data_IF_879412342030
#
_entry.id   IF_879412342030
#
_cell.length_a   1.000
_cell.length_b   1.000
_cell.length_c   1.000
_cell.angle_alpha   90.00
_cell.angle_beta   90.00
_cell.angle_gamma   90.00
#
_symmetry.space_group_name_H-M   'P 1'
#
loop_
_entity.id
_entity.type
_entity.pdbx_description
1 polymer ?
#
# COMPACT_ATOMS: atom_id res chain seq x y z
N UNK A 1 -1.03 -32.97 29.82
CA UNK A 1 -2.11 -33.49 29.16
C UNK A 1 -2.52 -32.23 28.34
N UNK A 2 -2.72 -31.72 27.14
CA UNK A 2 -3.01 -30.81 26.82
C UNK A 2 -4.77 -31.07 26.50
N UNK A 3 -5.44 -30.31 26.86
CA UNK A 3 -7.35 -30.94 26.64
C UNK A 3 -7.19 -30.54 24.72
N UNK A 4 -8.00 -31.29 24.17
CA UNK A 4 -8.22 -31.15 22.84
C UNK A 4 -8.97 -30.05 22.97
N UNK A 5 -9.18 -28.88 21.93
CA UNK A 5 -10.13 -28.23 21.85
C UNK A 5 -11.37 -28.63 21.41
N UNK A 6 -12.75 -27.88 22.07
CA UNK A 6 -13.92 -28.61 21.42
C UNK A 6 -14.81 -27.91 20.67
N UNK A 7 -13.88 -26.78 20.35
CA UNK A 7 -14.23 -25.55 18.81
C UNK A 7 -13.03 -25.55 17.93
N UNK A 8 -13.64 -24.89 16.76
CA UNK A 8 -12.70 -24.27 15.51
C UNK A 8 -11.76 -22.73 16.17
N UNK A 9 -12.72 -22.46 16.57
CA UNK A 9 -12.73 -20.99 17.48
C UNK A 9 -11.15 -21.28 18.63
N UNK A 10 -11.49 -22.09 19.19
CA UNK A 10 -10.54 -22.52 20.51
C UNK A 10 -9.13 -23.84 19.56
N UNK A 11 -9.20 -24.39 18.59
CA UNK A 11 -7.86 -24.81 18.00
C UNK A 11 -7.43 -23.34 17.69
N UNK A 12 -7.95 -22.64 16.76
CA UNK A 12 -7.27 -21.42 16.22
C UNK A 12 -6.38 -20.38 17.35
N UNK A 13 -7.15 -19.77 18.81
CA UNK A 13 -6.82 -19.46 19.93
C UNK A 13 -5.40 -20.41 20.01
N UNK A 14 -5.23 -21.53 20.27
CA UNK A 14 -4.37 -22.41 20.91
C UNK A 14 -3.41 -22.29 19.67
N UNK A 15 -3.45 -22.31 18.67
CA UNK A 15 -2.30 -22.50 17.55
C UNK A 15 -1.40 -20.93 17.43
N UNK A 16 -2.29 -19.76 17.84
CA UNK A 16 -1.92 -18.43 17.79
C UNK A 16 -1.24 -18.34 19.13
N UNK A 17 -1.40 -19.07 20.29
CA UNK A 17 -0.14 -18.91 21.52
C UNK A 17 0.83 -19.79 21.17
N UNK A 18 0.59 -20.61 20.45
CA UNK A 18 2.08 -21.42 20.11
C UNK A 18 3.06 -20.51 19.30
N UNK A 19 2.40 -19.04 18.57
CA UNK A 19 3.35 -18.54 17.69
C UNK A 19 4.77 -17.95 18.72
N UNK A 20 5.88 -18.17 18.69
CA UNK A 20 6.91 -17.81 19.40
C UNK A 20 7.03 -16.04 20.00
N UNK A 21 7.32 -15.51 20.95
CA UNK A 21 7.25 -14.31 20.67
C UNK A 21 7.81 -13.51 19.94
N UNK A 22 9.13 -13.44 19.97
CA UNK A 22 10.01 -12.65 18.45
C UNK A 22 8.90 -12.88 17.34
N UNK A 23 8.63 -13.83 17.29
CA UNK A 23 8.21 -14.00 15.91
C UNK A 23 6.25 -13.09 15.45
N UNK A 24 5.47 -13.09 16.74
CA UNK A 24 4.40 -12.03 17.00
C UNK A 24 4.14 -11.56 16.25
N UNK A 25 5.32 -10.25 15.89
CA UNK A 25 4.82 -9.16 15.09
C UNK A 25 5.05 -9.70 13.78
N UNK A 26 5.83 -10.53 13.21
CA UNK A 26 5.80 -10.64 11.60
C UNK A 26 4.31 -11.50 11.33
N UNK A 27 4.02 -12.64 12.38
CA UNK A 27 3.18 -13.42 12.23
C UNK A 27 1.90 -12.53 12.14
N UNK A 28 1.60 -11.10 12.94
CA UNK A 28 0.13 -10.44 13.17
C UNK A 28 0.64 -9.81 11.42
N UNK A 29 1.95 -9.29 11.05
CA UNK A 29 1.78 -8.84 9.74
C UNK A 29 1.28 -9.18 8.46
N UNK A 30 2.02 -10.31 7.90
CA UNK A 30 1.36 -11.47 7.96
C UNK A 30 0.01 -12.09 7.79
N UNK A 31 -0.59 -12.02 8.75
CA UNK A 31 -1.74 -12.33 8.60
C UNK A 31 -2.76 -11.24 8.19
N UNK A 32 -2.46 -9.78 8.57
CA UNK A 32 -3.24 -8.61 8.57
C UNK A 32 -2.83 -8.86 6.94
N UNK A 33 -1.95 -8.30 6.11
CA UNK A 33 -1.85 -8.33 4.53
C UNK A 33 -2.84 -9.65 4.01
N UNK A 34 -2.78 -11.21 4.52
CA UNK A 34 -3.25 -11.94 3.93
C UNK A 34 -4.97 -11.48 4.27
N UNK A 35 -6.00 -11.08 5.33
CA UNK A 35 -7.10 -10.07 5.13
C UNK A 35 -7.34 -9.63 4.26
N UNK A 36 -6.88 -8.93 4.00
CA UNK A 36 -6.77 -7.01 3.56
C UNK A 36 -6.40 -7.34 1.62
N UNK A 37 -5.44 -7.88 1.29
CA UNK A 37 -5.09 -8.39 0.21
C UNK A 37 -6.02 -8.61 -1.15
N UNK A 38 -6.13 -8.09 -1.82
CA UNK A 38 -7.15 -7.99 -3.37
C UNK A 38 -7.39 -9.00 -4.49
N UNK A 39 -5.76 -8.99 -4.27
CA UNK A 39 -5.45 -10.85 -4.86
C UNK A 39 -4.22 -11.59 -3.91
N UNK A 40 -4.12 -13.04 -3.99
CA UNK A 40 -2.91 -13.89 -3.29
C UNK A 40 -1.39 -13.13 -3.58
N UNK A 41 -0.85 -12.76 -2.27
CA UNK A 41 0.09 -12.21 -2.36
C UNK A 41 1.08 -13.78 -2.32
N UNK A 42 2.27 -13.07 -3.35
CA UNK A 42 3.65 -14.63 -3.41
C UNK A 42 4.08 -14.45 -2.28
N UNK A 43 4.96 -15.24 -1.89
CA UNK A 43 5.98 -15.20 -0.53
C UNK A 43 7.10 -14.49 -0.84
N UNK A 44 7.40 -13.80 -2.41
CA UNK A 44 8.46 -13.00 -2.06
C UNK A 44 7.88 -11.27 -1.92
N UNK A 45 6.29 -11.64 -2.14
CA UNK A 45 6.07 -10.04 -2.44
C UNK A 45 6.00 -9.83 -0.28
N UNK A 46 5.39 -10.83 0.09
CA UNK A 46 4.72 -10.87 1.84
C UNK A 46 6.64 -10.92 2.20
N UNK A 47 7.65 -11.40 1.44
CA UNK A 47 9.28 -10.83 2.46
C UNK A 47 9.24 -9.66 2.00
N UNK A 48 9.01 -8.97 1.10
CA UNK A 48 9.23 -7.42 1.43
C UNK A 48 8.22 -6.68 2.18
N UNK A 49 6.93 -6.90 2.16
CA UNK A 49 6.43 -6.49 3.31
C UNK A 49 6.97 -6.37 4.79
N UNK A 50 7.62 -7.35 5.07
CA UNK A 50 7.93 -7.95 6.40
C UNK A 50 9.65 -7.73 6.54
N UNK A 51 10.14 -6.84 5.09
CA UNK A 51 11.04 -5.96 5.10
C UNK A 51 10.85 -4.31 5.22
N UNK A 52 9.83 -4.09 5.20
CA UNK A 52 9.34 -2.74 5.32
C UNK A 52 9.75 -1.83 6.68
N UNK A 53 10.10 -1.02 7.03
CA UNK A 53 10.20 -0.37 8.59
C UNK A 53 9.17 0.85 8.16
N UNK A 54 8.17 0.51 9.31
CA UNK A 54 7.01 1.45 9.43
C UNK A 54 7.13 2.35 10.25
N UNK A 55 8.10 2.45 11.17
CA UNK A 55 8.58 3.58 12.05
C UNK A 55 9.45 4.47 12.10
N UNK A 56 9.70 4.53 10.56
CA UNK A 56 10.94 5.52 10.15
C UNK A 56 10.65 6.80 10.42
N UNK A 57 11.60 7.94 11.46
CA UNK A 57 11.47 8.90 11.72
C UNK A 57 10.80 9.92 11.13
N UNK A 58 10.94 9.59 9.68
CA UNK A 58 10.48 10.50 9.02
C UNK A 58 8.82 10.83 8.49
N UNK A 59 8.48 9.80 9.40
CA UNK A 59 6.95 9.03 8.46
C UNK A 59 6.71 8.36 7.32
N UNK A 60 7.98 7.82 6.89
CA UNK A 60 7.61 7.79 5.50
C UNK A 60 8.15 5.78 5.46
N UNK A 61 7.26 5.25 4.56
CA UNK A 61 7.97 3.61 5.13
C UNK A 61 8.59 3.69 4.35
N UNK A 62 9.92 2.92 4.51
CA UNK A 62 11.08 2.35 3.56
C UNK A 62 11.54 1.11 3.78
N UNK A 63 11.45 0.36 2.63
CA UNK A 63 12.03 -0.58 2.17
C UNK A 63 14.08 -0.87 2.79
N UNK A 64 13.67 -2.01 4.60
CA UNK A 64 15.07 -1.85 4.39
C UNK A 64 15.73 -3.68 4.30
N UNK A 65 16.66 -3.33 2.87
CA UNK A 65 17.40 -4.61 2.72
C UNK A 65 17.97 -5.46 3.95
N UNK A 66 18.19 -4.77 4.75
CA UNK A 66 19.05 -5.69 5.80
C UNK A 66 17.86 -6.90 6.82
N UNK A 67 16.86 -6.45 6.10
CA UNK A 67 15.65 -7.00 6.73
C UNK A 67 15.20 -8.38 5.73
N UNK A 68 15.56 -8.28 4.76
CA UNK A 68 15.29 -9.38 3.81
C UNK A 68 15.76 -10.87 3.98
N UNK A 69 15.21 -11.71 4.35
CA UNK A 69 15.16 -12.87 4.96
C UNK A 69 15.54 -13.39 3.59
N UNK A 70 16.71 -14.30 3.86
CA UNK A 70 17.63 -15.45 2.29
C UNK A 70 16.46 -16.18 2.83
N UNK A 71 16.07 -17.01 2.96
CA UNK A 71 14.79 -17.93 3.04
C UNK A 71 13.54 -17.13 3.44
N UNK A 72 12.65 -17.01 2.49
CA UNK A 72 11.22 -16.23 2.67
C UNK A 72 10.34 -17.13 3.00
N UNK A 73 10.60 -18.32 2.26
CA UNK A 73 9.64 -19.12 2.66
C UNK A 73 9.86 -19.61 4.66
N UNK A 74 11.05 -19.78 5.48
CA UNK A 74 11.39 -20.05 6.18
C UNK A 74 10.30 -19.08 7.09
N UNK A 75 10.34 -17.76 7.12
CA UNK A 75 10.06 -16.85 7.68
C UNK A 75 8.86 -17.14 7.82
N UNK A 76 8.00 -16.97 6.79
CA UNK A 76 6.63 -17.07 7.02
C UNK A 76 6.25 -18.27 7.29
N UNK A 77 6.74 -19.61 7.27
CA UNK A 77 6.59 -20.69 7.62
C UNK A 77 6.62 -21.21 9.92
N UNK A 78 7.18 -20.28 10.10
CA UNK A 78 7.96 -19.66 11.23
C UNK A 78 6.86 -19.07 11.94
N UNK A 79 6.46 -18.00 11.18
CA UNK A 79 5.40 -17.03 11.53
C UNK A 79 3.62 -17.62 11.82
N UNK A 80 3.17 -18.62 11.02
CA UNK A 80 1.84 -19.05 11.07
C UNK A 80 1.74 -20.49 10.19
N UNK A 81 2.70 -21.34 10.19
CA UNK A 81 2.69 -22.33 9.74
C UNK A 81 1.13 -23.43 9.75
N UNK A 82 0.49 -23.58 10.18
CA UNK A 82 -1.01 -23.64 10.20
C UNK A 82 -2.18 -23.30 10.19
N UNK A 83 -2.14 -21.83 9.98
CA UNK A 83 -3.15 -20.98 9.43
C UNK A 83 -2.74 -20.58 8.36
N UNK A 84 -1.74 -20.98 7.35
CA UNK A 84 -1.37 -20.27 5.81
C UNK A 84 -0.90 -21.81 5.24
N UNK A 85 -0.87 -21.69 4.34
CA UNK A 85 -0.64 -22.74 3.19
C UNK A 85 -0.12 -22.12 1.61
N UNK A 86 1.37 -22.49 1.46
CA UNK A 86 1.39 -22.20 0.44
C UNK A 86 1.29 -22.45 -0.44
N UNK A 87 0.92 -22.37 -1.94
CA UNK A 87 0.16 -23.04 -3.11
C UNK A 87 0.79 -22.59 -4.63
N UNK A 88 0.90 -23.51 -5.25
CA UNK A 88 1.21 -23.24 -6.82
C UNK A 88 -0.30 -22.81 -7.54
N UNK A 89 0.38 -21.34 -8.17
CA UNK A 89 -1.01 -20.49 -8.75
C UNK A 89 -0.07 -20.27 -10.03
N UNK A 90 -0.81 -20.37 -10.98
CA UNK A 90 -0.41 -20.28 -12.28
C UNK A 90 1.46 -19.39 -12.33
N UNK A 91 1.76 -20.78 -12.19
CA UNK A 91 3.31 -20.29 -12.44
C UNK A 91 4.41 -19.82 -11.04
N UNK A 92 3.17 -19.06 -9.90
CA UNK A 92 4.10 -18.17 -9.23
C UNK A 92 3.43 -19.05 -7.69
N UNK A 93 4.17 -19.23 -6.77
CA UNK A 93 4.08 -19.57 -5.34
C UNK A 93 3.03 -18.22 -4.53
N UNK A 94 2.00 -18.37 -3.94
CA UNK A 94 1.27 -17.43 -3.24
C UNK A 94 0.68 -18.24 -2.04
N UNK A 95 0.65 -17.19 -1.05
CA UNK A 95 0.07 -17.70 0.38
C UNK A 95 -0.98 -17.31 0.64
N UNK A 96 -1.83 -18.16 1.11
CA UNK A 96 -3.70 -18.06 1.45
C UNK A 96 -3.83 -18.92 3.10
N UNK A 97 -4.90 -18.31 3.25
CA UNK A 97 -5.29 -19.01 4.59
C UNK A 97 -5.20 -20.72 4.29
N UNK A 98 -5.11 -21.49 5.39
CA UNK A 98 -5.24 -22.84 4.95
C UNK A 98 -6.69 -23.44 5.00
N UNK A 99 -7.28 -22.58 5.86
CA UNK A 99 -8.96 -22.35 5.47
C UNK A 99 -9.70 -20.85 5.53
N UNK A 100 -10.90 -20.93 5.14
CA UNK A 100 -11.56 -19.85 4.58
C UNK A 100 -12.20 -19.19 6.11
N UNK A 101 -12.55 -20.40 7.11
CA UNK A 101 -12.93 -20.04 8.44
C UNK A 101 -11.62 -19.55 9.21
N UNK A 102 -10.70 -19.50 8.75
CA UNK A 102 -8.98 -19.05 9.55
C UNK A 102 -9.37 -17.57 9.57
N UNK A 103 -9.48 -16.65 8.04
CA UNK A 103 -9.78 -15.23 7.60
C UNK A 103 -11.25 -14.50 8.70
N UNK A 104 -12.52 -15.45 8.42
CA UNK A 104 -13.33 -15.12 9.51
C UNK A 104 -13.41 -15.24 10.91
N UNK A 105 -12.38 -16.12 11.50
CA UNK A 105 -12.14 -15.96 13.01
C UNK A 105 -11.29 -14.73 13.35
N UNK A 106 -10.28 -14.52 12.53
CA UNK A 106 -9.48 -13.06 12.70
C UNK A 106 -9.92 -11.91 12.71
N UNK A 107 -11.34 -11.96 11.86
CA UNK A 107 -12.08 -10.86 11.73
C UNK A 107 -13.05 -10.68 11.99
N UNK A 108 -13.60 -11.44 12.62
CA UNK A 108 -14.88 -11.36 14.22
C UNK A 108 -14.71 -10.69 15.09
N UNK A 109 -15.33 -9.83 14.91
CA UNK A 109 -15.55 -9.23 15.89
C UNK A 109 -15.99 -9.25 17.24
N UNK A 110 -16.50 -10.84 17.59
CA UNK A 110 -16.61 -11.22 19.04
C UNK A 110 -15.30 -11.54 19.71
N UNK A 111 -14.53 -11.29 19.15
CA UNK A 111 -12.64 -11.28 19.78
C UNK A 111 -12.83 -10.15 20.45
N UNK A 112 -13.55 -8.97 20.00
CA UNK A 112 -13.05 -7.82 21.01
C UNK A 112 -14.05 -7.69 21.77
N UNK A 113 -14.82 -8.59 22.12
CA UNK A 113 -15.48 -9.47 24.12
C UNK A 113 -14.77 -9.80 24.34
N UNK A 114 -13.90 -11.02 23.77
CA UNK A 114 -13.52 -12.26 24.60
C UNK A 114 -12.09 -11.39 25.41
N UNK A 115 -11.34 -11.97 26.52
CA UNK A 115 -10.60 -11.60 27.56
C UNK A 115 -9.25 -12.76 27.05
N UNK A 116 -7.68 -12.28 26.75
CA UNK A 116 -6.97 -13.18 26.63
C UNK A 116 -6.15 -12.26 25.69
N UNK A 117 -4.97 -12.97 25.58
CA UNK A 117 -3.89 -13.26 24.52
C UNK A 117 -4.52 -13.56 23.09
N UNK A 118 -5.55 -13.92 22.79
CA UNK A 118 -6.31 -14.50 21.59
C UNK A 118 -6.78 -12.74 20.36
N UNK A 119 -7.30 -11.80 21.63
CA UNK A 119 -7.36 -10.54 21.39
C UNK A 119 -6.02 -9.84 20.59
N UNK A 120 -5.03 -10.45 20.85
CA UNK A 120 -3.59 -9.68 20.01
C UNK A 120 -3.96 -10.00 18.80
N UNK A 121 -4.52 -11.26 18.20
CA UNK A 121 -4.60 -11.53 16.66
C UNK A 121 -5.76 -11.06 16.28
N UNK A 122 -6.72 -10.67 17.11
CA UNK A 122 -8.21 -9.79 16.21
C UNK A 122 -7.53 -8.99 15.40
N UNK A 123 -7.88 -9.15 13.73
CA UNK A 123 -7.60 -7.80 12.58
C UNK A 123 -8.94 -6.96 12.25
N UNK A 124 -8.72 -5.56 12.87
CA UNK A 124 -8.84 -4.68 12.14
C UNK A 124 -8.64 -4.17 11.09
N UNK A 125 -9.62 -3.90 10.05
CA UNK A 125 -9.70 -3.86 8.89
C UNK A 125 -9.00 -2.34 8.63
N UNK A 126 -8.89 -1.20 9.18
CA UNK A 126 -8.24 0.05 8.96
C UNK A 126 -6.63 -0.22 9.47
N UNK A 127 -6.05 -0.49 10.67
CA UNK A 127 -4.42 -0.78 10.63
C UNK A 127 -4.00 -1.70 9.80
N UNK A 128 -4.84 -3.17 9.08
CA UNK A 128 -4.76 -3.94 8.14
C UNK A 128 -4.33 -3.52 6.97
N UNK A 129 -5.57 -2.23 6.45
CA UNK A 129 -5.27 -1.66 5.05
C UNK A 129 -3.79 -0.34 5.18
N UNK A 130 -3.51 0.21 6.36
CA UNK A 130 -2.72 0.90 6.46
C UNK A 130 -1.27 -0.11 6.29
N UNK A 131 -1.32 -0.71 7.09
CA UNK A 131 0.17 -1.78 7.37
C UNK A 131 0.70 -2.28 5.65
N UNK A 132 -0.47 -2.67 4.62
CA UNK A 132 -0.25 -3.33 3.22
C UNK A 132 -0.17 -2.01 2.28
N UNK A 133 -1.05 -0.76 3.05
CA UNK A 133 -0.89 0.81 1.84
C UNK A 133 0.69 1.17 2.45
N UNK A 134 1.07 1.16 3.67
CA UNK A 134 2.53 1.75 4.06
C UNK A 134 3.85 0.46 3.18
N UNK A 135 3.39 -0.30 3.06
CA UNK A 135 4.43 -1.41 2.43
C UNK A 135 4.40 -1.14 1.29
N UNK A 136 3.60 -1.12 0.05
CA UNK A 136 2.94 -0.31 -0.93
C UNK A 136 3.67 0.62 -1.62
N UNK A 137 3.88 1.96 -0.20
CA UNK A 137 4.71 3.28 -0.85
C UNK A 137 5.86 3.14 -0.40
N UNK A 138 6.48 1.95 0.51
CA UNK A 138 7.91 1.79 1.08
C UNK A 138 8.26 1.56 -0.01
N UNK A 139 7.78 0.45 -1.06
CA UNK A 139 8.25 0.02 -2.11
C UNK A 139 7.97 0.62 -3.72
N UNK A 140 7.17 1.67 -3.55
CA UNK A 140 6.47 2.22 -4.65
C UNK A 140 7.69 3.79 -4.82
N UNK A 141 8.00 4.39 -3.72
CA UNK A 141 9.12 5.51 -3.26
C UNK A 141 10.73 5.14 -2.89
N UNK A 142 10.89 3.69 -3.60
CA UNK A 142 12.27 3.37 -4.01
C UNK A 142 12.67 4.18 -5.32
N UNK A 143 14.28 4.58 -4.75
CA UNK A 143 14.85 5.60 -5.59
C UNK A 143 15.66 4.96 -6.66
N UNK A 144 16.00 3.44 -6.69
CA UNK A 144 17.05 2.56 -7.77
C UNK A 144 15.44 1.98 -7.82
N UNK A 145 15.19 1.46 -8.95
CA UNK A 145 14.97 0.83 -10.23
C UNK A 145 15.93 1.11 -10.95
N UNK A 146 16.51 -0.64 -10.80
CA UNK A 146 17.26 -0.78 -11.64
C UNK A 146 17.24 -0.53 -13.16
N UNK A 147 19.08 0.76 -13.74
CA UNK A 147 18.67 1.35 -14.94
C UNK A 147 18.37 0.03 -15.87
N UNK A 148 18.69 -0.70 -16.07
CA UNK A 148 18.52 -1.53 -16.77
C UNK A 148 17.37 -2.21 -17.28
N UNK A 149 16.09 -1.64 -17.10
CA UNK A 149 14.97 -1.85 -17.24
C UNK A 149 14.20 -3.59 -17.23
N UNK A 150 15.13 -3.97 -16.22
CA UNK A 150 14.94 -5.83 -15.97
C UNK A 150 14.69 -5.45 -14.40
N UNK A 151 13.68 -5.23 -14.05
CA UNK A 151 13.21 -5.35 -12.77
C UNK A 151 12.60 -6.98 -12.91
N UNK A 152 13.25 -7.89 -12.70
CA UNK A 152 12.18 -9.17 -12.32
C UNK A 152 11.03 -9.14 -11.84
N UNK A 153 10.30 -8.95 -13.12
CA UNK A 153 8.80 -8.78 -12.99
C UNK A 153 8.04 -10.13 -11.97
N UNK A 154 8.95 -10.92 -11.76
CA UNK A 154 8.08 -12.31 -11.08
C UNK A 154 8.50 -12.35 -9.08
N UNK A 155 9.08 -11.22 -8.95
CA UNK A 155 9.48 -10.95 -7.65
C UNK A 155 9.74 -10.01 -6.75
N UNK A 156 8.57 -8.65 -6.96
CA UNK A 156 8.54 -7.58 -6.15
C UNK A 156 7.42 -7.53 -6.05
N UNK A 157 7.28 -6.84 -4.70
CA UNK A 157 5.77 -6.06 -4.46
C UNK A 157 5.43 -4.77 -5.20
N UNK A 158 6.02 -4.56 -5.53
CA UNK A 158 6.02 -3.38 -6.50
C UNK A 158 5.17 -3.20 -7.48
N UNK A 159 4.89 -4.10 -8.48
CA UNK A 159 3.82 -4.80 -9.15
C UNK A 159 2.09 -4.80 -8.33
N UNK A 160 2.02 -5.12 -6.99
CA UNK A 160 1.35 -5.45 -6.48
C UNK A 160 0.24 -3.66 -5.95
N UNK A 161 1.70 -3.17 -5.40
CA UNK A 161 1.57 -1.88 -5.24
C UNK A 161 0.95 -0.42 -6.35
N UNK A 162 1.80 -0.78 -7.35
CA UNK A 162 1.12 0.20 -8.15
C UNK A 162 0.07 -0.26 -8.99
N UNK A 163 -0.44 -1.31 -8.92
CA UNK A 163 -2.04 -1.71 -8.79
C UNK A 163 -2.75 -1.47 -8.06
N UNK A 164 -2.72 -1.70 -6.89
CA UNK A 164 -3.80 -1.83 -5.44
C UNK A 164 -3.58 -0.91 -4.13
N UNK A 165 -2.60 -0.23 -4.34
CA UNK A 165 -1.74 0.92 -3.11
C UNK A 165 -2.92 1.74 -3.30
N UNK A 166 -3.35 2.55 -3.72
CA UNK A 166 -4.76 3.69 -3.79
C UNK A 166 -6.27 2.70 -3.48
N UNK A 167 -6.43 1.38 -3.68
CA UNK A 167 -7.52 0.88 -3.12
C UNK A 167 -7.41 0.50 -1.60
N UNK A 168 -6.16 0.27 -0.73
CA UNK A 168 -5.71 0.34 0.46
C UNK A 168 -6.02 1.71 0.69
N UNK A 169 -6.35 2.70 0.57
CA UNK A 169 -6.47 3.74 1.39
C UNK A 169 -7.89 4.30 1.16
N UNK A 170 -8.91 3.81 0.69
CA UNK A 170 -10.05 4.22 0.55
C UNK A 170 -10.69 4.71 2.23
N UNK A 171 -9.82 3.93 2.91
CA UNK A 171 -10.86 4.31 4.58
C UNK A 171 -10.22 5.41 5.01
N UNK A 172 -10.68 6.11 5.38
CA UNK A 172 -10.37 7.79 5.83
C UNK A 172 -9.53 7.77 7.04
N UNK A 173 -9.17 6.41 7.99
CA UNK A 173 -8.20 6.90 8.95
C UNK A 173 -7.19 6.43 8.57
N UNK A 174 -6.88 5.66 7.19
CA UNK A 174 -5.77 4.71 6.55
C UNK A 174 -5.43 6.23 5.54
N UNK A 175 -6.01 6.94 5.26
CA UNK A 175 -5.65 7.87 4.38
C UNK A 175 -4.72 8.89 4.91
N UNK A 176 -4.95 9.53 6.42
CA UNK A 176 -4.62 10.07 7.39
C UNK A 176 -3.15 9.57 7.61
N UNK A 177 -3.11 8.29 7.89
CA UNK A 177 -1.49 8.26 8.09
C UNK A 177 -0.67 7.75 7.49
N UNK A 178 -0.93 7.74 6.08
CA UNK A 178 -0.01 7.82 4.87
C UNK A 178 0.32 9.45 3.92
N UNK A 179 -0.31 10.27 4.79
CA UNK A 179 -0.39 11.32 3.96
C UNK A 179 1.54 12.02 3.43
N UNK A 180 1.99 11.93 4.36
CA UNK A 180 3.28 12.06 4.26
C UNK A 180 4.36 11.59 2.81
N UNK A 181 4.00 10.42 3.24
CA UNK A 181 4.52 9.40 1.64
C UNK A 181 3.62 9.40 0.63
N UNK A 182 2.27 9.73 0.53
CA UNK A 182 1.52 10.11 -0.60
C UNK A 182 2.21 11.45 -1.03
N UNK A 183 2.32 12.76 -0.09
CA UNK A 183 3.05 13.42 -0.65
C UNK A 183 4.03 13.86 -1.17
N UNK A 184 5.35 12.43 -0.65
CA UNK A 184 6.48 12.14 -1.32
C UNK A 184 6.23 11.70 -2.38
N UNK A 185 5.34 10.97 -2.88
CA UNK A 185 5.31 10.29 -4.31
C UNK A 185 4.70 10.85 -4.93
N UNK A 186 3.83 11.94 -4.94
CA UNK A 186 3.12 12.72 -5.85
C UNK A 186 3.95 14.02 -6.05
N UNK A 187 5.07 14.15 -4.99
CA UNK A 187 6.00 15.22 -5.79
C UNK A 187 6.43 15.93 -7.03
N UNK A 188 6.20 16.83 -7.46
CA UNK A 188 6.79 16.87 -9.38
C UNK A 188 8.06 17.14 -9.20
N UNK A 189 8.87 17.66 -7.74
CA UNK A 189 10.56 17.11 -7.39
C UNK A 189 11.31 16.43 -7.96
N UNK A 190 10.34 15.13 -7.60
CA UNK A 190 10.54 13.41 -7.03
C UNK A 190 10.28 12.89 -8.65
N UNK A 191 11.04 11.68 -9.05
CA UNK A 191 10.61 10.71 -9.76
C UNK A 191 9.72 9.55 -9.62
N UNK A 192 9.35 9.91 -8.29
CA UNK A 192 8.73 8.72 -8.06
C UNK A 192 7.11 8.42 -8.17
N UNK A 193 6.67 9.88 -8.51
CA UNK A 193 5.00 9.72 -9.24
C UNK A 193 5.17 9.38 -11.03
N UNK A 194 6.36 9.88 -11.54
CA UNK A 194 6.57 9.17 -13.10
C UNK A 194 7.17 8.01 -13.20
N UNK A 195 7.58 7.00 -12.34
CA UNK A 195 7.52 5.59 -12.27
C UNK A 195 6.43 4.93 -11.26
N UNK A 196 5.37 5.69 -11.03
CA UNK A 196 4.46 5.06 -10.43
C UNK A 196 3.95 4.91 -11.70
N UNK A 197 3.31 5.70 -12.70
CA UNK A 197 2.45 6.15 -13.66
C UNK A 197 3.14 5.01 -14.94
N UNK A 198 4.36 4.97 -14.85
CA UNK A 198 5.07 3.75 -16.06
C UNK A 198 4.88 2.47 -15.26
N UNK A 199 4.71 2.15 -13.98
CA UNK A 199 4.31 0.77 -13.73
C UNK A 199 2.73 0.47 -13.92
N UNK A 200 1.90 1.39 -13.55
CA UNK A 200 0.33 1.31 -13.80
C UNK A 200 -0.14 2.77 -13.69
N UNK A 201 -0.83 2.99 -14.90
CA UNK A 201 -1.51 4.16 -15.64
C UNK A 201 -3.32 3.52 -15.02
N UNK A 202 -3.71 4.15 -14.18
CA UNK A 202 -5.10 4.01 -13.52
C UNK A 202 -5.79 4.70 -14.38
N UNK A 203 -6.00 5.44 -15.82
CA UNK A 203 -6.20 6.33 -16.54
C UNK A 203 -6.79 5.41 -17.50
N UNK A 204 -5.77 4.53 -17.93
CA UNK A 204 -5.93 3.55 -19.42
C UNK A 204 -6.48 2.49 -18.95
N UNK A 205 -7.33 2.39 -18.19
CA UNK A 205 -8.32 1.27 -18.13
C UNK A 205 -9.10 1.09 -19.08
N UNK A 206 -9.72 -0.18 -19.70
CA UNK A 206 -10.08 0.02 -20.97
C UNK A 206 -11.57 0.79 -21.18
N UNK A 207 -12.36 1.59 -20.67
CA UNK A 207 -13.53 1.98 -20.63
C UNK A 207 -13.40 2.79 -21.67
N UNK A 208 -14.18 2.28 -23.28
CA UNK A 208 -13.42 2.50 -24.33
C UNK A 208 -12.88 3.22 -25.53
N UNK A 209 -12.77 2.42 -26.21
CA UNK A 209 -11.42 2.40 -27.40
C UNK A 209 -11.52 4.02 -27.78
N UNK A 210 -10.35 4.12 -27.49
CA UNK A 210 -9.68 5.43 -28.83
C UNK A 210 -8.70 5.69 -28.66
N UNK A 211 -7.54 5.35 -29.45
CA UNK A 211 -6.56 5.57 -29.37
C UNK A 211 -5.68 6.74 -29.43
N UNK A 212 -5.14 7.36 -28.05
CA UNK A 212 -3.86 8.48 -27.80
C UNK A 212 -2.60 7.93 -27.22
N UNK A 213 -2.18 7.13 -28.36
CA UNK A 213 -0.74 7.40 -27.71
C UNK A 213 -0.42 8.78 -27.63
N UNK A 214 -0.07 9.46 -26.44
CA UNK A 214 0.53 10.89 -25.87
C UNK A 214 2.03 10.21 -25.22
N UNK A 215 2.73 9.89 -26.80
CA UNK A 215 4.42 9.65 -26.64
C UNK A 215 4.66 11.62 -26.34
N UNK A 216 4.96 11.81 -25.18
CA UNK A 216 5.51 13.21 -25.30
C UNK A 216 4.59 14.25 -24.83
N UNK A 217 3.71 14.33 -23.44
CA UNK A 217 3.05 15.38 -23.01
C UNK A 217 4.62 15.91 -21.91
N UNK A 218 4.61 17.78 -21.70
CA UNK A 218 5.41 18.04 -20.77
C UNK A 218 5.46 17.98 -19.45
N UNK A 219 6.46 17.32 -18.91
CA UNK A 219 6.58 17.28 -17.05
C UNK A 219 5.78 18.79 -16.99
N UNK A 220 4.41 18.69 -16.87
CA UNK A 220 3.13 19.89 -16.43
C UNK A 220 3.21 19.00 -14.47
N UNK A 221 3.30 19.91 -13.97
CA UNK A 221 2.67 19.59 -12.43
C UNK A 221 1.37 19.36 -12.17
N UNK A 222 0.63 20.09 -13.38
CA UNK A 222 -0.95 19.04 -13.24
C UNK A 222 -1.19 17.20 -13.48
N UNK A 223 0.41 17.02 -14.11
CA UNK A 223 0.15 15.39 -13.92
C UNK A 223 -0.22 14.64 -12.62
N UNK A 224 0.23 14.81 -11.32
CA UNK A 224 0.54 14.60 -10.12
C UNK A 224 -0.96 15.22 -9.49
N UNK A 225 -1.25 16.49 -9.76
CA UNK A 225 -2.39 17.11 -9.15
C UNK A 225 -4.00 16.18 -10.24
N UNK A 226 -4.08 16.05 -11.37
CA UNK A 226 -4.60 15.10 -12.02
C UNK A 226 -5.13 13.47 -11.44
N UNK A 227 -3.54 13.22 -11.18
CA UNK A 227 -4.05 11.71 -10.11
C UNK A 227 -4.47 11.68 -8.98
N UNK A 228 -4.02 13.00 -8.02
CA UNK A 228 -4.28 12.72 -7.05
C UNK A 228 -6.12 13.11 -6.75
N UNK A 229 -6.38 14.34 -7.75
CA UNK A 229 -8.10 14.05 -7.76
C UNK A 229 -8.61 13.44 -8.20
N UNK A 230 -7.97 11.99 -9.60
CA UNK A 230 -8.58 11.17 -10.02
C UNK A 230 -8.80 10.43 -8.40
N UNK A 231 -7.67 9.92 -7.50
CA UNK A 231 -7.62 9.28 -6.63
C UNK A 231 -8.76 9.32 -5.28
N UNK A 232 -9.81 10.93 -5.46
CA UNK A 232 -10.03 11.43 -4.66
C UNK A 232 -8.93 11.68 -3.31
N UNK A 233 -7.82 12.38 -3.39
CA UNK A 233 -7.04 12.64 -2.50
C UNK A 233 -7.16 14.20 -2.03
N UNK A 234 -8.05 14.59 -1.31
CA UNK A 234 -8.79 15.93 -1.11
C UNK A 234 -7.39 16.63 -0.35
N UNK A 235 -6.92 16.20 0.68
CA UNK A 235 -5.97 16.58 1.29
C UNK A 235 -4.65 17.15 0.31
N UNK A 236 -4.39 16.12 -0.13
CA UNK A 236 -3.19 16.31 -1.03
C UNK A 236 -3.24 17.30 -1.98
N UNK A 237 -4.54 16.98 -2.64
CA UNK A 237 -5.20 17.96 -3.69
C UNK A 237 -4.77 19.31 -3.74
N UNK A 238 -5.68 19.55 -2.19
CA UNK A 238 -5.08 20.97 -1.36
C UNK A 238 -3.48 21.11 -1.12
N UNK A 239 -2.60 20.57 -0.74
CA UNK A 239 -1.19 20.23 -0.53
C UNK A 239 -0.56 20.70 -1.98
N UNK A 240 -1.27 19.87 -2.87
CA UNK A 240 0.02 20.19 -4.17
C UNK A 240 -0.57 21.39 -5.27
N UNK A 241 -1.69 22.05 -5.25
CA UNK A 241 -2.11 23.37 -5.14
C UNK A 241 -1.51 24.52 -4.37
N UNK A 242 -1.39 24.87 -2.97
CA UNK A 242 -0.66 25.51 -2.03
C UNK A 242 0.80 25.54 -2.61
N UNK A 243 1.45 24.53 -2.82
CA UNK A 243 3.11 23.96 -2.61
C UNK A 243 3.67 24.51 -4.06
N UNK A 244 2.67 24.37 -5.15
CA UNK A 244 3.02 24.43 -6.34
C UNK A 244 2.01 25.57 -7.55
N UNK A 245 0.87 25.62 -7.35
CA UNK A 245 0.30 26.55 -8.21
C UNK A 245 0.47 28.18 -7.44
N UNK A 246 0.24 28.25 -6.11
CA UNK A 246 0.02 29.43 -5.93
C UNK A 246 1.51 30.26 -5.87
N UNK A 247 2.80 29.57 -5.62
CA UNK A 247 4.20 29.96 -6.02
C UNK A 247 4.17 30.47 -7.57
N UNK A 248 3.21 29.93 -8.44
CA UNK A 248 3.53 30.45 -9.94
C UNK A 248 3.05 31.94 -9.81
N UNK A 249 2.00 32.04 -9.39
CA UNK A 249 1.51 33.57 -9.46
C UNK A 249 2.15 34.18 -8.31
N UNK A 250 3.00 34.15 -7.63
CA UNK A 250 3.84 35.03 -7.02
C UNK A 250 5.00 35.13 -7.50
N UNK A 251 5.53 34.62 -8.29
CA UNK A 251 7.16 34.83 -9.21
C UNK A 251 6.96 34.29 -10.82
N UNK A 252 6.44 35.82 -11.49
CA UNK A 252 7.27 35.69 -12.92
C UNK A 252 5.90 35.80 -13.91
N UNK A 253 5.38 37.42 -14.19
CA UNK A 253 4.80 37.25 -15.63
C UNK A 253 4.37 38.74 -15.69
N UNK A 254 5.14 39.30 -16.19
CA UNK A 254 4.43 41.50 -16.57
C UNK A 254 3.55 40.84 -18.09
N UNK A 255 2.84 41.87 -17.65
CA UNK A 255 1.83 42.58 -18.73
C UNK A 255 1.12 41.40 -19.23
N UNK A 256 0.02 41.43 -19.53
CA UNK A 256 -1.24 42.49 -19.97
C UNK A 256 -2.22 42.52 -19.32
N UNK A 257 -3.10 43.46 -17.87
CA UNK A 257 -4.16 43.43 -18.25
C UNK A 257 -5.36 44.07 -18.96
N UNK A 258 -6.09 43.29 -19.27
CA UNK A 258 -7.28 44.23 -20.81
C UNK A 258 -8.00 44.93 -19.79
N UNK A 259 -7.69 46.07 -20.85
CA UNK A 259 -8.38 47.21 -20.74
C UNK A 259 -9.78 47.47 -19.80
N UNK A 260 -9.85 48.80 -18.87
CA UNK A 260 -10.98 48.87 -18.16
C UNK A 260 -11.55 49.31 -19.16
N UNK A 261 -13.15 49.02 -19.47
CA UNK A 261 -14.15 49.51 -20.40
C UNK A 261 -15.07 50.22 -19.75
N UNK A 262 -15.37 51.55 -19.43
CA UNK A 262 -16.41 52.29 -18.83
C UNK A 262 -17.44 51.70 -18.94
N UNK A 263 -18.57 52.16 -17.47
CA UNK A 263 -19.99 51.92 -17.16
C UNK A 263 -20.15 53.25 -17.43
N UNK A 264 -20.56 54.08 -17.38
CA UNK A 264 -21.61 55.14 -17.05
C UNK A 264 -22.38 55.19 -16.55
N UNK A 265 -23.32 55.16 -15.11
CA UNK A 265 -24.62 55.33 -14.83
C UNK A 265 -24.66 56.62 -14.20
N UNK A 266 -25.81 57.65 -14.93
CA UNK A 266 -26.21 58.49 -14.54
C UNK A 266 -27.76 57.96 -13.81
#
# INVERSE_FOLDING_TARGET
>A
LRELPETLDEMYECILKEIKKPNRGHARCVLECLVVAIRPLRVAELAEVLAVDFDDVDGIPKLNRDWQWEDQEQALMIACSSLIAIVEAKYSWVVQFSHFSVKEFLTLSRLTTASGEALDYHIDLGPAHTTLAQACLGVLLRTHYDVDGHTPSDHLLVQYAAEHWTTHTQLEDVLSRLQKGMEYLFDPDKPHFEVWQTLYNIDTLPSSSIFFNTAGSPKSAASPLYYAALCGFHDLVEHLIIKYLEGVNASGGYFVRPHQQNIILT
#
